data_IF_327153774805
#
_entry.id   IF_327153774805
#
_cell.length_a   1.000
_cell.length_b   1.000
_cell.length_c   1.000
_cell.angle_alpha   90.00
_cell.angle_beta   90.00
_cell.angle_gamma   90.00
#
_symmetry.space_group_name_H-M   'P 1'
#
loop_
_entity.id
_entity.type
_entity.pdbx_description
1 polymer ?
#
# COMPACT_ATOMS: atom_id res chain seq x y z
N UNK A 1 1.63 -16.59 -19.80
CA UNK A 1 1.55 -15.08 -19.55
C UNK A 1 0.46 -14.01 -19.34
N UNK A 2 0.30 -13.48 -18.87
CA UNK A 2 -1.00 -12.63 -19.13
C UNK A 2 -1.29 -11.03 -20.32
N UNK A 3 -1.87 -10.78 -21.04
CA UNK A 3 -2.13 -9.50 -21.78
C UNK A 3 -1.21 -8.68 -21.09
N UNK A 4 -0.87 -7.47 -22.01
CA UNK A 4 -0.68 -6.13 -21.00
C UNK A 4 -2.02 -5.59 -20.81
N UNK A 5 -1.69 -4.37 -19.76
CA UNK A 5 -2.43 -3.81 -19.24
C UNK A 5 -2.16 -2.46 -19.57
N UNK A 6 -3.37 -1.30 -20.77
CA UNK A 6 -3.40 -0.67 -21.12
C UNK A 6 -4.40 -0.05 -21.92
N UNK A 7 -5.37 0.93 -22.52
CA UNK A 7 -6.14 1.34 -23.64
C UNK A 7 -5.52 0.78 -24.30
N UNK A 8 -4.22 1.04 -25.38
CA UNK A 8 -4.41 0.30 -26.77
C UNK A 8 -3.43 -1.46 -26.28
N UNK A 9 -3.23 -1.67 -25.47
CA UNK A 9 -3.54 -3.36 -25.25
C UNK A 9 -4.51 -3.72 -24.32
N UNK A 10 -5.94 -3.43 -24.39
CA UNK A 10 -6.57 -3.90 -23.93
C UNK A 10 -7.70 -4.41 -25.20
N UNK A 11 -8.30 -5.68 -24.33
CA UNK A 11 -8.61 -6.71 -25.13
C UNK A 11 -10.09 -6.11 -25.52
N UNK A 12 -10.96 -5.99 -24.36
CA UNK A 12 -11.95 -5.45 -24.30
C UNK A 12 -12.51 -4.07 -24.78
N UNK A 13 -11.31 -3.34 -25.02
CA UNK A 13 -10.85 -1.91 -25.78
C UNK A 13 -11.45 -2.72 -27.19
N UNK A 14 -10.66 -3.50 -27.42
CA UNK A 14 -10.23 -3.82 -29.35
C UNK A 14 -12.08 -4.38 -29.47
N UNK A 15 -12.42 -5.45 -29.18
CA UNK A 15 -13.77 -5.78 -29.29
C UNK A 15 -14.93 -4.63 -29.07
N UNK A 16 -15.07 -4.05 -27.89
CA UNK A 16 -16.05 -3.11 -27.58
C UNK A 16 -16.47 -1.38 -27.96
N UNK A 17 -14.84 -1.01 -28.45
CA UNK A 17 -14.97 0.42 -28.86
C UNK A 17 -14.47 0.01 -30.41
N UNK A 18 -13.71 -0.71 -30.98
CA UNK A 18 -12.82 -0.47 -32.07
C UNK A 18 -13.60 -2.07 -33.04
N UNK A 19 -13.61 -3.08 -32.70
CA UNK A 19 -14.14 -4.40 -33.01
C UNK A 19 -15.48 -3.57 -34.18
N UNK A 20 -15.24 -4.36 -35.37
CA UNK A 20 -16.44 -3.86 -36.29
C UNK A 20 -16.95 -5.27 -36.46
N UNK A 21 -18.65 -5.00 -36.86
CA UNK A 21 -19.49 -5.88 -36.79
C UNK A 21 -19.42 -7.14 -37.59
N UNK A 22 -18.91 -6.85 -38.36
CA UNK A 22 -18.73 -7.54 -39.63
C UNK A 22 -16.66 -8.62 -39.91
N UNK A 23 -16.61 -8.53 -38.03
CA UNK A 23 -15.05 -9.07 -38.10
C UNK A 23 -15.75 -10.52 -37.61
N UNK A 24 -14.86 -11.92 -38.33
CA UNK A 24 -15.57 -13.03 -37.97
C UNK A 24 -14.58 -13.18 -37.09
N UNK A 25 -14.86 -13.55 -35.51
CA UNK A 25 -13.98 -14.47 -34.47
C UNK A 25 -12.72 -15.46 -35.43
N UNK A 26 -13.56 -16.29 -35.86
CA UNK A 26 -12.99 -17.48 -36.27
C UNK A 26 -11.38 -17.39 -37.55
N UNK A 27 -11.81 -15.75 -37.90
CA UNK A 27 -10.76 -15.68 -38.86
C UNK A 27 -9.98 -14.94 -38.05
N UNK A 28 -10.33 -13.68 -36.90
CA UNK A 28 -8.99 -13.28 -36.25
C UNK A 28 -8.45 -14.23 -35.30
N UNK A 29 -8.63 -15.31 -34.88
CA UNK A 29 -8.00 -16.55 -34.33
C UNK A 29 -6.68 -16.90 -35.65
N UNK A 30 -6.71 -16.52 -36.86
CA UNK A 30 -5.82 -17.44 -37.28
C UNK A 30 -4.85 -15.30 -37.54
N UNK A 31 -4.40 -15.20 -36.36
CA UNK A 31 -3.43 -14.03 -36.16
C UNK A 31 -2.01 -14.02 -36.88
N UNK A 32 -1.48 -15.10 -37.17
CA UNK A 32 -0.05 -14.86 -37.99
C UNK A 32 -0.61 -15.63 -39.37
N UNK A 33 0.46 -14.70 -40.29
CA UNK A 33 0.52 -15.37 -41.42
C UNK A 33 1.23 -16.56 -41.76
N UNK A 34 1.91 -17.27 -43.11
CA UNK A 34 2.80 -18.46 -42.86
C UNK A 34 3.83 -18.14 -42.52
N UNK A 35 4.50 -17.24 -42.76
CA UNK A 35 5.95 -16.53 -42.48
C UNK A 35 6.30 -15.95 -40.75
N UNK A 36 5.22 -16.42 -40.46
CA UNK A 36 5.05 -15.81 -38.86
C UNK A 36 4.82 -14.31 -38.39
N UNK A 37 4.75 -13.62 -39.37
CA UNK A 37 4.44 -12.16 -39.40
C UNK A 37 2.47 -11.72 -38.71
N UNK A 38 2.74 -10.46 -38.35
CA UNK A 38 1.44 -10.26 -37.90
C UNK A 38 0.22 -10.34 -39.11
N UNK A 39 -1.14 -11.24 -38.53
CA UNK A 39 -1.96 -10.77 -39.41
C UNK A 39 -3.32 -9.96 -39.29
N UNK A 40 -3.17 -8.85 -39.15
CA UNK A 40 -4.20 -7.77 -39.02
C UNK A 40 -5.59 -7.89 -39.43
N UNK A 41 -6.72 -7.50 -39.09
CA UNK A 41 -7.89 -6.86 -39.41
C UNK A 41 -7.74 -5.82 -39.84
N UNK A 42 -6.98 -4.84 -39.55
CA UNK A 42 -6.73 -3.57 -39.56
C UNK A 42 -5.41 -3.08 -40.35
N UNK A 43 -5.51 -3.07 -41.31
CA UNK A 43 -4.40 -3.01 -41.92
C UNK A 43 -4.33 -1.27 -42.53
N UNK A 44 -2.95 -1.35 -43.01
CA UNK A 44 -2.51 0.52 -43.64
C UNK A 44 -3.30 0.50 -44.88
N UNK A 45 -3.24 0.13 -45.53
CA UNK A 45 -3.52 -0.21 -47.06
C UNK A 45 -3.98 -1.50 -47.50
N UNK A 46 -4.69 -1.79 -48.91
CA UNK A 46 -4.38 -2.99 -49.61
C UNK A 46 -3.38 -3.63 -49.70
N UNK A 47 -2.38 -2.76 -50.61
CA UNK A 47 -0.75 -3.11 -50.36
C UNK A 47 0.04 -3.33 -49.28
N UNK A 48 0.23 -2.11 -48.33
CA UNK A 48 0.91 -2.53 -47.15
C UNK A 48 -0.53 -2.86 -45.90
N UNK A 49 0.20 -4.54 -45.73
CA UNK A 49 -0.75 -5.11 -44.78
C UNK A 49 -0.21 -4.80 -42.89
N UNK A 50 0.68 -4.43 -43.03
CA UNK A 50 0.92 -3.89 -41.88
C UNK A 50 -0.36 -3.24 -40.48
N UNK A 51 -0.49 -3.28 -39.66
CA UNK A 51 -1.52 -3.03 -38.42
C UNK A 51 -1.36 -1.25 -38.62
N UNK A 52 -2.29 -0.95 -38.65
CA UNK A 52 -2.34 0.95 -38.79
C UNK A 52 -2.78 1.68 -37.11
N UNK A 53 -3.67 1.09 -36.53
CA UNK A 53 -4.29 1.89 -35.04
C UNK A 53 -4.57 0.79 -34.00
N UNK A 54 -4.66 -0.51 -34.53
CA UNK A 54 -5.10 -1.52 -33.77
C UNK A 54 -4.21 -2.90 -33.84
N UNK A 55 -3.96 -3.77 -33.18
CA UNK A 55 -3.08 -4.59 -33.33
C UNK A 55 -4.48 -6.56 -33.23
N UNK A 56 -4.09 -7.27 -33.74
CA UNK A 56 -5.36 -8.20 -33.76
C UNK A 56 -5.42 -8.75 -32.66
N UNK A 57 -6.44 -8.75 -31.55
CA UNK A 57 -7.05 -9.36 -30.11
C UNK A 57 -6.02 -10.21 -29.57
N UNK A 58 -5.70 -11.39 -30.88
CA UNK A 58 -5.26 -12.93 -30.38
C UNK A 58 -3.25 -12.35 -30.31
N UNK A 59 -3.40 -11.70 -31.35
CA UNK A 59 -1.69 -10.78 -31.08
C UNK A 59 -1.44 -10.40 -30.22
N UNK A 60 -2.22 -9.41 -29.37
CA UNK A 60 -2.05 -9.00 -27.86
C UNK A 60 -2.23 -9.52 -27.02
N UNK A 61 -3.00 -10.74 -27.12
CA UNK A 61 -3.86 -12.20 -25.92
C UNK A 61 -2.35 -13.08 -26.21
N UNK A 62 -1.07 -13.21 -27.03
CA UNK A 62 0.07 -14.19 -27.73
C UNK A 62 1.11 -14.13 -27.90
N UNK A 63 1.04 -12.63 -28.16
CA UNK A 63 2.08 -12.50 -28.60
C UNK A 63 2.78 -11.03 -27.24
N UNK A 64 2.01 -9.98 -26.90
CA UNK A 64 2.27 -9.00 -26.75
C UNK A 64 2.24 -9.56 -25.15
N UNK A 65 3.24 -10.04 -23.81
CA UNK A 65 2.73 -10.52 -22.79
C UNK A 65 3.32 -9.91 -21.20
N UNK A 66 2.46 -9.77 -20.53
CA UNK A 66 3.78 -9.50 -19.15
C UNK A 66 3.25 -11.25 -18.25
N UNK A 67 4.55 -11.35 -17.95
CA UNK A 67 4.91 -12.76 -16.87
C UNK A 67 5.36 -11.39 -14.96
N UNK A 68 4.76 -11.94 -13.99
CA UNK A 68 4.92 -11.64 -13.19
C UNK A 68 5.42 -12.78 -11.91
N UNK A 69 6.33 -13.03 -11.48
CA UNK A 69 6.82 -14.01 -10.52
C UNK A 69 6.81 -13.17 -8.86
N UNK A 70 6.12 -13.83 -7.72
CA UNK A 70 6.65 -13.01 -6.36
C UNK A 70 7.10 -14.98 -5.67
N UNK A 71 7.95 -14.59 -4.85
CA UNK A 71 8.70 -15.56 -4.04
C UNK A 71 8.38 -14.59 -2.48
N UNK A 72 8.10 -14.95 -2.12
CA UNK A 72 8.12 -14.58 -0.70
C UNK A 72 7.77 -15.00 0.70
N UNK A 73 8.57 -15.14 1.80
CA UNK A 73 9.08 -15.58 3.18
C UNK A 73 8.99 -14.30 4.25
N UNK A 74 8.19 -14.98 5.30
CA UNK A 74 7.75 -14.10 6.57
C UNK A 74 7.33 -14.91 7.30
N UNK A 75 8.01 -14.07 8.68
CA UNK A 75 7.55 -15.38 10.08
C UNK A 75 7.92 -14.43 10.91
N UNK A 76 7.57 -14.50 12.47
CA UNK A 76 8.33 -14.43 13.30
C UNK A 76 8.72 -15.39 14.52
N UNK A 77 9.82 -15.04 15.04
CA UNK A 77 10.22 -15.95 16.72
C UNK A 77 10.17 -14.62 17.55
N UNK A 78 8.85 -15.24 18.91
CA UNK A 78 8.57 -14.82 19.88
C UNK A 78 8.96 -15.16 21.58
N UNK A 79 9.43 -14.72 22.02
CA UNK A 79 9.77 -15.42 23.69
C UNK A 79 9.61 -14.18 24.49
N UNK A 80 8.62 -15.08 25.23
CA UNK A 80 8.17 -14.58 26.90
C UNK A 80 9.14 -15.04 27.98
N UNK A 81 9.07 -14.45 28.83
CA UNK A 81 9.58 -14.59 30.15
C UNK A 81 8.89 -14.21 31.09
N UNK A 82 8.09 -14.53 31.89
CA UNK A 82 7.77 -14.27 33.21
C UNK A 82 8.46 -14.07 34.23
N UNK A 83 8.58 -12.65 34.92
CA UNK A 83 9.54 -12.59 36.01
C UNK A 83 8.74 -12.84 36.92
N UNK A 84 7.35 -12.60 37.10
CA UNK A 84 6.47 -13.02 38.56
C UNK A 84 5.13 -12.58 37.67
N UNK A 85 4.05 -12.69 38.51
CA UNK A 85 2.81 -12.88 38.55
C UNK A 85 2.16 -11.51 37.75
N UNK A 86 3.38 -10.49 37.98
CA UNK A 86 2.48 -9.22 37.76
C UNK A 86 3.26 -8.38 36.14
N UNK A 87 5.13 -8.80 36.26
CA UNK A 87 5.77 -8.69 35.30
C UNK A 87 5.79 -9.93 34.43
N UNK A 88 6.28 -9.26 33.17
CA UNK A 88 6.62 -10.94 32.28
C UNK A 88 7.29 -9.48 30.72
N UNK A 89 8.82 -10.27 30.39
CA UNK A 89 9.56 -9.56 29.18
C UNK A 89 8.91 -10.50 28.20
N UNK A 90 8.76 -9.81 26.91
CA UNK A 90 8.64 -10.31 25.93
C UNK A 90 9.98 -9.69 24.69
N UNK A 91 10.55 -10.51 23.77
CA UNK A 91 11.04 -10.20 22.69
C UNK A 91 10.68 -10.76 21.46
N UNK A 92 10.76 -9.83 20.14
CA UNK A 92 10.20 -10.64 19.05
C UNK A 92 10.72 -9.86 18.01
N UNK A 93 11.50 -11.24 17.18
CA UNK A 93 11.98 -10.49 15.98
C UNK A 93 11.40 -10.81 15.05
N UNK A 94 10.40 -10.43 13.74
CA UNK A 94 9.87 -10.34 12.82
C UNK A 94 10.66 -10.27 11.28
N UNK A 95 10.38 -10.75 10.36
CA UNK A 95 11.01 -10.51 8.73
C UNK A 95 10.25 -10.69 7.71
N UNK A 96 10.26 -9.63 7.26
CA UNK A 96 9.25 -9.88 5.98
C UNK A 96 9.95 -9.86 4.58
N UNK A 97 10.70 -10.97 3.91
CA UNK A 97 11.43 -10.80 2.79
C UNK A 97 10.46 -11.12 1.02
N UNK A 98 10.40 -10.25 -0.02
CA UNK A 98 10.15 -11.08 -1.38
C UNK A 98 10.59 -10.58 -2.11
N UNK A 99 11.09 -11.50 -3.33
CA UNK A 99 11.57 -10.93 -4.78
C UNK A 99 10.34 -10.97 -5.68
N UNK A 100 10.24 -10.03 -6.32
CA UNK A 100 9.06 -9.88 -7.40
C UNK A 100 9.86 -9.87 -8.83
N UNK A 101 9.61 -10.93 -9.76
CA UNK A 101 10.16 -10.47 -11.05
C UNK A 101 8.91 -10.39 -11.85
N UNK A 102 9.38 -9.41 -12.67
CA UNK A 102 8.55 -9.15 -13.99
C UNK A 102 8.83 -8.92 -14.98
N UNK A 103 8.57 -9.57 -16.67
CA UNK A 103 8.48 -9.27 -17.57
C UNK A 103 7.67 -9.34 -18.53
N UNK A 104 8.27 -8.02 -19.42
CA UNK A 104 7.10 -7.32 -20.47
C UNK A 104 7.74 -7.75 -21.66
N UNK A 105 7.02 -7.88 -22.67
CA UNK A 105 7.64 -8.22 -24.25
C UNK A 105 6.44 -7.82 -24.95
N UNK A 106 6.91 -7.24 -26.11
CA UNK A 106 5.99 -6.95 -26.69
C UNK A 106 6.47 -7.10 -28.23
N UNK A 107 6.12 -7.95 -28.98
CA UNK A 107 6.49 -8.40 -30.53
C UNK A 107 6.76 -7.85 -31.22
N UNK A 108 7.56 -8.16 -32.05
CA UNK A 108 7.70 -7.35 -33.66
C UNK A 108 6.67 -7.29 -34.97
N UNK A 109 6.12 -6.28 -35.41
CA UNK A 109 5.11 -6.52 -36.14
C UNK A 109 3.80 -5.98 -35.72
N UNK A 110 3.79 -5.34 -34.66
CA UNK A 110 2.55 -4.66 -33.87
C UNK A 110 2.25 -3.06 -34.28
N UNK A 111 1.25 -2.89 -34.04
CA UNK A 111 0.92 -1.42 -33.91
C UNK A 111 2.55 -0.22 -32.83
N UNK A 112 2.45 -1.17 -31.96
CA UNK A 112 3.57 -0.52 -30.89
C UNK A 112 4.90 -1.13 -31.34
N UNK A 113 6.26 -0.18 -31.00
CA UNK A 113 7.58 -0.35 -31.07
C UNK A 113 7.65 -1.88 -30.34
N UNK A 114 8.17 -3.05 -30.92
CA UNK A 114 8.68 -3.93 -30.36
C UNK A 114 9.87 -4.06 -29.07
N UNK A 115 9.92 -4.46 -27.95
CA UNK A 115 10.41 -4.40 -26.82
C UNK A 115 10.49 -5.86 -26.16
N UNK A 116 11.70 -5.21 -24.91
CA UNK A 116 11.77 -6.48 -23.81
C UNK A 116 12.45 -6.07 -22.87
N UNK A 117 11.54 -5.98 -21.34
CA UNK A 117 12.06 -5.08 -20.50
C UNK A 117 12.02 -6.54 -19.32
N UNK A 118 12.92 -6.44 -18.36
CA UNK A 118 13.07 -7.37 -17.00
C UNK A 118 13.12 -6.23 -15.73
N UNK A 119 12.42 -6.56 -15.02
CA UNK A 119 12.01 -5.73 -13.76
C UNK A 119 12.52 -6.81 -12.34
N UNK A 120 13.41 -6.82 -11.88
CA UNK A 120 13.42 -7.55 -10.30
C UNK A 120 13.59 -6.45 -9.35
N UNK A 121 12.43 -6.73 -8.25
CA UNK A 121 12.51 -5.76 -7.13
C UNK A 121 12.72 -6.59 -5.60
N UNK A 122 13.52 -6.68 -4.83
CA UNK A 122 13.45 -6.95 -3.44
C UNK A 122 12.98 -6.01 -2.53
N UNK A 123 12.51 -6.35 -1.47
CA UNK A 123 11.94 -5.67 -0.34
C UNK A 123 12.33 -6.75 0.88
N UNK A 124 13.04 -6.35 1.95
CA UNK A 124 12.82 -6.68 3.22
C UNK A 124 12.45 -6.14 4.57
N UNK A 125 11.36 -5.91 5.09
CA UNK A 125 11.22 -5.61 6.39
C UNK A 125 11.74 -6.27 7.44
N UNK A 126 12.04 -5.74 8.71
CA UNK A 126 12.65 -6.44 9.40
C UNK A 126 11.97 -5.56 10.72
N UNK A 127 11.15 -6.18 11.76
CA UNK A 127 10.94 -5.30 12.68
C UNK A 127 11.72 -6.49 13.69
N UNK A 128 12.13 -4.72 15.07
CA UNK A 128 12.63 -5.75 16.67
C UNK A 128 12.03 -5.38 17.86
N UNK A 129 11.40 -5.91 18.33
CA UNK A 129 10.56 -5.51 19.34
C UNK A 129 11.33 -5.93 21.05
N UNK A 130 10.96 -4.97 21.80
CA UNK A 130 10.87 -5.67 23.17
C UNK A 130 9.99 -4.77 23.99
N UNK A 131 9.50 -5.72 24.73
CA UNK A 131 8.11 -5.16 25.97
C UNK A 131 8.60 -5.64 26.95
N UNK A 132 8.42 -4.45 28.45
CA UNK A 132 8.10 -5.12 29.89
C UNK A 132 6.77 -4.78 30.08
N UNK A 133 6.01 -6.04 30.30
CA UNK A 133 4.50 -5.92 30.57
C UNK A 133 4.54 -5.97 31.82
N UNK A 134 3.18 -5.51 32.31
CA UNK A 134 2.34 -5.48 33.53
C UNK A 134 0.84 -5.77 33.60
N UNK A 135 0.56 -6.67 34.46
CA UNK A 135 -0.57 -7.16 34.74
C UNK A 135 -0.62 -7.10 36.31
N UNK A 136 -1.89 -6.61 36.55
CA UNK A 136 -2.06 -6.56 38.19
C UNK A 136 -3.56 -6.17 39.09
N UNK A 137 -4.13 -6.40 39.52
CA UNK A 137 -5.64 -6.34 40.15
C UNK A 137 -4.98 -5.42 41.27
N UNK A 138 -5.05 -4.09 40.97
CA UNK A 138 -4.60 -3.02 42.35
C UNK A 138 -5.94 -3.36 43.85
N UNK A 139 -7.22 -3.47 43.31
CA UNK A 139 -7.88 -4.15 43.98
C UNK A 139 -9.34 -4.75 43.66
N UNK A 140 -10.13 -5.34 43.99
CA UNK A 140 -10.71 -6.42 43.58
C UNK A 140 -11.82 -5.15 42.60
N UNK A 141 -12.09 -3.95 42.12
CA UNK A 141 -12.41 -3.48 41.65
C UNK A 141 -11.80 -3.11 40.37
N UNK A 142 -10.62 -2.88 40.23
CA UNK A 142 -9.93 -1.93 39.42
C UNK A 142 -8.25 -3.38 39.22
N UNK A 143 -8.57 -3.15 37.81
CA UNK A 143 -7.44 -3.98 37.27
C UNK A 143 -6.33 -2.87 36.36
N UNK A 144 -5.53 -3.23 36.21
CA UNK A 144 -4.35 -2.52 35.54
C UNK A 144 -3.68 -3.10 34.39
N UNK A 145 -3.77 -3.04 33.23
CA UNK A 145 -2.78 -3.68 32.58
C UNK A 145 -1.53 -2.95 31.50
N UNK A 146 -0.96 -2.96 30.74
CA UNK A 146 -0.20 -2.33 30.21
C UNK A 146 1.32 -2.81 29.89
N UNK A 147 2.65 -2.07 28.90
CA UNK A 147 3.49 -2.34 28.73
C UNK A 147 4.20 -0.71 28.53
N UNK A 148 5.93 -0.99 28.50
CA UNK A 148 6.59 -0.38 28.00
C UNK A 148 7.51 -0.87 26.85
N UNK A 149 7.95 -0.57 25.63
CA UNK A 149 8.82 -0.82 25.07
C UNK A 149 9.44 -0.17 24.08
N UNK A 150 10.04 -0.76 22.94
CA UNK A 150 10.93 -0.40 21.99
C UNK A 150 10.64 -1.05 20.97
N UNK A 151 11.04 -0.44 19.69
CA UNK A 151 10.81 -1.38 18.43
C UNK A 151 12.02 -0.69 17.38
N UNK A 152 12.06 -1.46 16.84
CA UNK A 152 13.28 -0.98 15.66
C UNK A 152 12.63 -1.25 14.00
N UNK A 153 11.87 -0.73 13.00
CA UNK A 153 11.82 -1.07 12.06
C UNK A 153 12.97 -0.97 11.04
N UNK A 154 13.60 -1.68 9.95
CA UNK A 154 14.13 -1.73 9.05
C UNK A 154 13.71 -2.01 7.51
N UNK A 155 13.75 -1.12 6.81
CA UNK A 155 13.18 -1.64 4.94
C UNK A 155 14.51 -1.76 4.37
N UNK A 156 14.50 -2.49 3.84
CA UNK A 156 15.67 -2.52 2.71
C UNK A 156 14.55 -2.20 1.16
N UNK A 157 14.85 -2.10 0.37
CA UNK A 157 14.23 -1.92 -1.24
C UNK A 157 15.48 -1.53 -2.10
N UNK A 158 15.66 -3.09 -3.09
CA UNK A 158 16.02 -2.74 -3.95
C UNK A 158 15.28 -2.96 -5.27
N UNK A 159 15.86 -2.27 -6.26
CA UNK A 159 15.34 -2.59 -7.64
C UNK A 159 15.99 -2.61 -8.63
N UNK A 160 15.93 -3.44 -10.17
CA UNK A 160 17.01 -3.40 -11.19
C UNK A 160 16.06 -3.38 -12.38
N UNK A 161 15.99 -2.76 -13.34
CA UNK A 161 15.76 -2.75 -14.21
C UNK A 161 16.40 -3.35 -15.79
N UNK A 162 16.18 -3.59 -16.70
CA UNK A 162 16.49 -3.42 -17.88
C UNK A 162 15.74 -3.78 -18.78
N UNK A 163 15.81 -2.83 -20.18
CA UNK A 163 14.96 -2.82 -21.17
C UNK A 163 15.62 -2.31 -22.75
N UNK A 164 15.20 -2.95 -23.36
CA UNK A 164 15.90 -2.74 -25.34
C UNK A 164 15.56 -1.18 -25.55
N UNK A 165 16.35 -1.00 -26.01
CA UNK A 165 15.65 0.81 -26.94
C UNK A 165 16.11 0.10 -28.84
N UNK A 166 14.93 1.03 -29.04
CA UNK A 166 14.95 1.07 -30.45
C UNK A 166 14.41 -0.17 -31.16
N UNK A 167 13.75 -0.95 -30.63
CA UNK A 167 13.00 -2.07 -30.81
C UNK A 167 13.60 -3.15 -30.21
N UNK A 168 13.10 -4.37 -31.18
CA UNK A 168 14.13 -5.66 -31.23
C UNK A 168 14.42 -6.11 -32.59
N UNK A 169 15.60 -6.38 -32.84
CA UNK A 169 15.95 -6.94 -33.80
C UNK A 169 15.61 -8.04 -34.98
N UNK A 170 15.46 -8.95 -33.85
CA UNK A 170 15.72 -10.40 -33.94
C UNK A 170 13.82 -10.87 -33.62
N UNK A 171 12.89 -11.65 -34.73
CA UNK A 171 11.59 -11.62 -33.99
C UNK A 171 11.24 -13.13 -33.20
N UNK A 172 10.70 -13.39 -31.94
CA UNK A 172 10.56 -14.42 -31.08
C UNK A 172 12.11 -14.33 -29.91
N UNK A 173 12.80 -13.65 -29.98
CA UNK A 173 13.98 -13.45 -28.86
C UNK A 173 13.52 -12.23 -28.29
N UNK A 174 13.04 -12.50 -26.92
CA UNK A 174 13.21 -12.06 -26.01
C UNK A 174 14.63 -11.94 -24.86
N UNK A 175 15.48 -11.21 -25.26
CA UNK A 175 16.30 -10.35 -24.12
C UNK A 175 16.45 -9.34 -24.36
N UNK A 176 17.19 -8.97 -23.52
CA UNK A 176 17.68 -7.01 -23.40
C UNK A 176 18.74 -7.09 -24.27
N UNK A 177 19.33 -8.33 -24.72
CA UNK A 177 20.54 -7.86 -25.85
C UNK A 177 20.37 -7.88 -27.44
N UNK A 178 19.04 -8.15 -27.57
CA UNK A 178 17.72 -8.10 -28.73
C UNK A 178 17.48 -6.58 -29.16
N UNK A 179 17.93 -5.55 -28.22
CA UNK A 179 17.83 -4.32 -28.76
C UNK A 179 18.63 -3.74 -29.82
N UNK A 180 17.81 -3.03 -30.60
CA UNK A 180 18.17 -2.53 -31.83
C UNK A 180 19.30 -1.53 -31.83
N UNK A 181 18.78 -0.56 -30.58
CA UNK A 181 19.90 0.38 -30.40
C UNK A 181 20.42 0.16 -28.57
N UNK A 182 20.51 -1.19 -29.04
CA UNK A 182 20.99 -1.50 -27.31
C UNK A 182 20.09 -2.00 -25.96
N UNK A 183 20.72 -1.48 -25.02
CA UNK A 183 19.51 -1.53 -24.13
C UNK A 183 20.21 -0.76 -22.75
N UNK A 184 19.43 -0.32 -21.53
CA UNK A 184 19.13 0.68 -20.29
C UNK A 184 19.29 -0.43 -19.45
N UNK A 185 19.41 -0.33 -18.48
CA UNK A 185 19.74 -0.74 -17.08
C UNK A 185 19.94 0.58 -16.04
N UNK A 186 18.77 0.33 -14.81
CA UNK A 186 18.25 1.33 -13.85
C UNK A 186 18.63 0.35 -12.58
N UNK A 187 19.06 1.06 -11.90
CA UNK A 187 19.17 0.30 -10.14
C UNK A 187 18.90 1.18 -9.18
N UNK A 188 18.10 1.06 -8.04
CA UNK A 188 17.59 1.74 -7.44
C UNK A 188 18.11 1.29 -6.10
N UNK A 189 18.07 2.07 -4.78
CA UNK A 189 18.89 1.06 -3.45
C UNK A 189 18.56 1.87 -2.52
N UNK A 190 17.26 2.09 -1.61
CA UNK A 190 16.98 2.63 -0.53
C UNK A 190 16.56 1.85 1.08
N UNK A 191 17.01 2.26 1.82
CA UNK A 191 17.23 1.97 3.46
C UNK A 191 15.75 2.93 4.23
N UNK A 192 15.48 2.39 4.85
CA UNK A 192 14.65 3.42 5.59
C UNK A 192 14.28 2.48 7.04
N UNK A 193 14.94 3.63 7.93
CA UNK A 193 15.06 3.23 9.73
C UNK A 193 13.86 3.83 10.36
N UNK A 194 13.22 3.25 11.16
CA UNK A 194 12.43 4.17 12.40
C UNK A 194 13.05 3.19 13.81
N UNK A 195 13.13 3.82 14.51
CA UNK A 195 13.40 3.51 15.97
C UNK A 195 11.91 4.06 17.02
N UNK A 196 11.50 3.42 17.76
CA UNK A 196 9.88 3.76 18.90
C UNK A 196 10.25 3.76 20.28
N UNK A 197 9.60 4.25 20.43
CA UNK A 197 9.59 3.74 22.09
C UNK A 197 8.08 3.90 22.36
N UNK A 198 7.68 3.36 23.23
CA UNK A 198 6.29 3.22 23.35
C UNK A 198 5.35 2.69 24.82
N UNK A 199 4.54 3.38 25.26
CA UNK A 199 4.08 2.67 26.39
C UNK A 199 1.81 2.64 26.14
N UNK A 200 1.64 1.67 26.95
CA UNK A 200 0.41 1.40 26.77
C UNK A 200 -0.03 1.58 28.82
N UNK A 201 -0.99 1.85 28.80
CA UNK A 201 -2.18 1.12 29.97
C UNK A 201 -3.45 1.13 29.55
N UNK A 202 -3.79 0.19 30.56
CA UNK A 202 -5.76 -0.13 30.23
C UNK A 202 -6.17 -0.39 31.67
N UNK A 203 -7.11 0.30 32.01
CA UNK A 203 -7.25 0.42 33.12
C UNK A 203 -8.83 -0.24 33.01
N UNK A 204 -9.50 -0.97 33.64
CA UNK A 204 -10.60 -1.66 34.28
C UNK A 204 -11.53 -1.48 35.66
N UNK A 205 -12.57 -0.99 35.72
CA UNK A 205 -12.96 -0.43 36.95
C UNK A 205 -14.64 -1.22 36.68
N UNK A 206 -14.36 -2.18 37.88
CA UNK A 206 -16.27 -2.69 38.34
C UNK A 206 -16.84 -3.52 36.94
N UNK A 207 -15.51 -3.91 36.21
CA UNK A 207 -15.83 -4.47 34.64
C UNK A 207 -16.74 -3.92 34.22
N UNK A 208 -17.49 -2.52 34.44
CA UNK A 208 -18.21 -1.42 33.86
C UNK A 208 -17.63 -0.91 32.72
N UNK A 209 -16.30 -0.07 33.40
CA UNK A 209 -15.74 1.13 32.33
C UNK A 209 -14.22 0.87 32.24
N UNK A 210 -13.98 1.16 31.47
CA UNK A 210 -12.47 0.66 30.33
C UNK A 210 -11.81 2.09 29.99
N UNK A 211 -10.94 2.49 30.34
CA UNK A 211 -9.85 3.40 29.67
C UNK A 211 -8.98 2.77 29.49
N UNK A 212 -7.92 3.27 27.85
CA UNK A 212 -6.74 3.14 27.65
C UNK A 212 -6.00 4.38 26.92
N UNK A 213 -4.81 4.48 27.37
CA UNK A 213 -3.80 5.58 26.93
C UNK A 213 -2.63 4.90 26.41
N UNK A 214 -2.76 5.12 25.29
CA UNK A 214 -1.38 5.12 24.51
C UNK A 214 -0.18 6.02 24.60
N UNK A 215 1.05 5.76 24.26
CA UNK A 215 1.71 7.19 23.70
C UNK A 215 2.96 6.35 23.12
N UNK A 216 3.68 6.84 21.70
CA UNK A 216 4.54 6.55 20.83
C UNK A 216 5.27 7.43 20.61
N UNK A 217 6.73 7.31 20.66
CA UNK A 217 7.52 8.55 19.53
C UNK A 217 8.44 7.80 19.14
N UNK A 218 8.21 7.86 17.61
CA UNK A 218 8.82 7.33 16.41
C UNK A 218 10.08 8.25 16.42
N UNK A 219 11.50 7.71 15.86
CA UNK A 219 12.31 8.92 15.09
C UNK A 219 12.66 8.33 13.75
N UNK A 220 12.08 8.88 12.60
CA UNK A 220 12.38 8.19 11.25
C UNK A 220 13.20 8.73 10.71
N UNK A 221 14.36 8.14 9.76
CA UNK A 221 15.26 7.98 9.14
C UNK A 221 15.53 9.02 7.52
N UNK A 222 14.24 9.42 7.28
CA UNK A 222 13.69 9.86 6.48
C UNK A 222 13.30 11.33 6.69
N UNK A 223 13.38 12.03 7.67
CA UNK A 223 13.44 12.98 8.22
C UNK A 223 14.78 13.93 8.64
N UNK A 224 14.68 15.41 8.07
CA UNK A 224 15.73 15.94 8.68
C UNK A 224 15.82 16.17 10.33
N UNK A 225 17.44 15.70 10.74
CA UNK A 225 17.05 15.64 12.19
C UNK A 225 16.52 16.24 13.47
N UNK A 226 16.46 17.60 12.70
CA UNK A 226 15.35 18.37 13.15
C UNK A 226 13.97 18.48 13.73
N UNK A 227 13.55 17.40 12.63
CA UNK A 227 12.04 17.06 12.53
C UNK A 227 11.67 15.67 12.48
N UNK A 228 12.80 14.76 12.62
CA UNK A 228 12.57 13.22 12.78
C UNK A 228 11.80 12.64 13.47
N UNK A 229 11.69 13.31 14.59
CA UNK A 229 10.92 12.64 16.03
C UNK A 229 9.46 13.37 16.04
N UNK A 230 8.42 11.95 16.17
CA UNK A 230 7.12 12.42 16.35
C UNK A 230 6.43 11.76 17.36
N UNK A 231 5.79 12.44 18.37
CA UNK A 231 4.61 11.71 19.22
C UNK A 231 3.53 11.64 18.68
N UNK A 232 2.67 10.49 19.14
CA UNK A 232 1.30 9.83 19.16
C UNK A 232 1.10 9.86 19.87
N UNK A 233 -0.31 10.26 20.97
CA UNK A 233 -0.74 9.75 21.97
C UNK A 233 -2.65 9.22 21.35
N UNK A 234 -2.83 8.41 22.04
CA UNK A 234 -4.52 8.05 22.28
C UNK A 234 -4.94 7.69 23.51
N UNK A 235 -6.74 8.09 23.47
CA UNK A 235 -7.04 7.60 24.68
C UNK A 235 -7.96 7.29 24.01
N UNK A 236 -8.74 6.14 24.28
CA UNK A 236 -10.26 5.43 24.58
C UNK A 236 -10.58 5.16 25.76
N UNK A 237 -12.19 5.31 25.68
CA UNK A 237 -12.79 5.27 27.29
C UNK A 237 -14.13 4.72 26.59
N UNK A 238 -14.47 3.33 27.50
CA UNK A 238 -15.58 2.57 27.15
C UNK A 238 -16.66 2.60 28.21
N UNK A 239 -17.85 2.51 28.56
CA UNK A 239 -18.85 2.48 29.65
C UNK A 239 -19.61 1.70 29.39
N UNK A 240 -20.06 0.43 30.19
CA UNK A 240 -21.39 -0.87 29.93
C UNK A 240 -22.46 -0.27 31.10
N UNK A 241 -23.71 0.44 30.08
CA UNK A 241 -24.37 1.00 30.85
C UNK A 241 -25.37 0.30 31.51
N UNK A 242 -25.64 -1.62 30.34
CA UNK A 242 -26.14 -2.27 31.10
C UNK A 242 -25.94 -2.90 32.59
N UNK A 243 -25.01 -2.44 32.92
CA UNK A 243 -24.55 -3.01 34.42
C UNK A 243 -24.84 -1.85 35.62
N UNK A 244 -25.66 -0.92 34.94
CA UNK A 244 -26.27 0.33 35.85
C UNK A 244 -27.52 0.20 35.61
N UNK A 245 -28.09 0.37 34.86
CA UNK A 245 -29.51 0.47 34.35
C UNK A 245 -30.29 -0.90 34.20
N UNK A 246 -31.06 -1.17 34.78
CA UNK A 246 -32.53 -1.97 34.62
C UNK A 246 -32.85 -1.80 33.51
N UNK A 247 -33.15 -2.51 32.48
CA UNK A 247 -33.97 -2.45 31.02
C UNK A 247 -34.33 -3.58 30.76
N UNK A 248 -35.67 -3.87 31.37
CA UNK A 248 -35.84 -4.86 30.30
C UNK A 248 -35.62 -5.49 28.76
N UNK A 249 -35.84 -4.67 28.00
CA UNK A 249 -35.68 -4.61 26.58
C UNK A 249 -33.83 -4.91 26.30
N UNK A 250 -33.12 -4.56 26.92
CA UNK A 250 -31.81 -4.35 26.94
C UNK A 250 -31.09 -4.85 27.36
N UNK A 251 -30.22 -5.79 26.71
CA UNK A 251 -29.34 -7.48 27.27
C UNK A 251 -28.15 -7.52 27.64
N UNK A 252 -27.62 -5.86 26.81
CA UNK A 252 -26.45 -5.00 26.91
C UNK A 252 -26.31 -3.70 26.01
N UNK A 253 -25.74 -2.73 26.77
CA UNK A 253 -25.56 -1.41 26.14
C UNK A 253 -24.11 -0.89 26.44
N UNK A 254 -23.21 0.16 25.56
CA UNK A 254 -22.19 0.36 25.57
C UNK A 254 -21.98 1.85 25.31
N UNK A 255 -21.60 2.41 25.64
CA UNK A 255 -21.14 3.44 24.62
C UNK A 255 -19.67 3.64 25.02
N UNK A 256 -19.00 4.24 23.70
CA UNK A 256 -17.19 4.33 23.69
C UNK A 256 -16.88 5.43 23.20
N UNK A 257 -15.95 6.13 23.42
CA UNK A 257 -15.04 7.43 23.04
C UNK A 257 -13.76 6.77 22.75
N UNK A 258 -12.92 6.90 21.84
CA UNK A 258 -11.60 7.03 21.12
C UNK A 258 -11.09 8.69 20.80
N UNK A 259 -10.01 8.92 20.81
CA UNK A 259 -8.84 9.84 20.50
C UNK A 259 -8.15 9.55 19.91
N UNK A 260 -7.13 9.53 18.65
CA UNK A 260 -5.91 9.15 18.63
C UNK A 260 -5.42 10.24 17.16
N UNK A 261 -4.16 10.16 17.61
CA UNK A 261 -3.23 11.04 16.93
C UNK A 261 -2.18 10.06 16.46
N UNK A 262 -1.79 9.85 14.78
CA UNK A 262 -0.48 9.27 14.13
C UNK A 262 0.46 10.12 13.30
N UNK A 263 1.25 9.47 12.98
CA UNK A 263 1.85 10.64 12.44
C UNK A 263 2.45 9.52 10.59
N UNK A 264 2.82 10.12 10.07
CA UNK A 264 3.60 9.86 8.92
C UNK A 264 4.57 10.01 7.99
N UNK A 265 5.77 9.26 8.01
CA UNK A 265 7.00 10.10 7.72
C UNK A 265 6.56 10.01 6.19
N UNK A 266 8.03 10.21 5.43
CA UNK A 266 7.96 10.21 3.96
C UNK A 266 9.19 9.17 3.35
N UNK A 267 8.89 9.04 1.84
CA UNK A 267 9.93 8.42 1.15
C UNK A 267 11.66 8.54 1.79
N UNK A 268 12.57 7.76 1.38
CA UNK A 268 13.93 7.93 1.34
C UNK A 268 14.04 9.07 0.56
N UNK A 269 15.21 9.69 0.36
CA UNK A 269 15.79 10.80 0.22
C UNK A 269 15.12 11.86 -0.55
N UNK A 270 14.04 12.84 0.12
CA UNK A 270 13.02 13.71 -0.17
C UNK A 270 13.53 15.14 0.66
N UNK A 271 14.80 14.78 1.33
CA UNK A 271 14.97 16.02 2.36
C UNK A 271 16.18 16.93 1.51
N UNK A 272 17.29 15.92 0.53
CA UNK A 272 18.19 16.84 0.20
C UNK A 272 17.72 16.87 -2.02
N UNK A 273 18.08 17.60 -2.12
CA UNK A 273 18.16 18.00 -4.03
C UNK A 273 19.55 17.48 -4.04
N UNK A 274 19.50 16.22 -4.90
CA UNK A 274 20.64 15.48 -5.82
C UNK A 274 20.30 15.58 -7.37
N UNK A 275 21.50 15.32 -7.79
CA UNK A 275 21.82 15.18 -9.34
C UNK A 275 21.69 14.12 -9.59
N UNK A 276 20.75 13.68 -10.76
CA UNK A 276 20.62 12.59 -11.54
C UNK A 276 22.20 12.40 -12.26
N UNK A 277 22.59 11.32 -12.78
CA UNK A 277 23.66 11.26 -12.93
C UNK A 277 23.84 10.08 -13.99
N UNK A 278 23.56 10.53 -15.21
CA UNK A 278 23.48 10.46 -16.81
C UNK A 278 24.41 9.42 -17.05
N UNK A 279 24.38 8.97 -18.60
CA UNK A 279 25.36 8.30 -19.41
C UNK A 279 26.35 9.81 -19.64
N UNK A 280 27.31 8.96 -20.58
CA UNK A 280 28.22 9.89 -20.52
C UNK A 280 27.98 10.78 -21.80
N UNK A 281 28.13 12.15 -21.98
CA UNK A 281 27.70 12.41 -23.04
C UNK A 281 29.78 12.67 -24.04
N UNK A 282 30.31 11.58 -24.79
CA UNK A 282 31.35 11.80 -25.32
C UNK A 282 32.39 10.99 -24.17
N UNK A 283 33.43 11.35 -23.80
CA UNK A 283 34.24 11.47 -22.54
C UNK A 283 34.04 12.49 -21.31
N UNK A 284 32.75 12.72 -21.31
CA UNK A 284 32.39 13.57 -20.18
C UNK A 284 31.31 13.16 -19.07
N UNK A 285 31.22 12.81 -18.20
CA UNK A 285 30.44 12.74 -17.35
C UNK A 285 28.90 13.97 -17.15
N UNK A 286 28.02 13.68 -17.24
CA UNK A 286 26.62 14.09 -17.74
C UNK A 286 25.69 13.77 -16.22
N UNK A 287 25.34 14.81 -15.39
CA UNK A 287 24.30 14.74 -14.83
C UNK A 287 23.19 16.21 -15.24
N UNK A 288 21.82 15.42 -14.75
CA UNK A 288 20.74 16.22 -14.88
C UNK A 288 20.21 16.72 -13.41
N UNK A 289 19.70 18.21 -13.31
CA UNK A 289 18.95 18.76 -12.05
C UNK A 289 17.80 18.04 -12.51
N UNK A 290 17.02 17.50 -10.74
CA UNK A 290 15.69 17.24 -10.64
C UNK A 290 14.75 17.82 -11.33
N UNK A 291 13.91 17.53 -11.87
CA UNK A 291 12.46 18.65 -12.09
C UNK A 291 11.87 18.89 -10.63
N UNK A 292 11.92 18.32 -9.52
CA UNK A 292 11.75 18.20 -8.04
C UNK A 292 12.37 19.33 -7.50
N UNK A 293 12.45 19.91 -6.21
CA UNK A 293 13.16 20.51 -5.53
C UNK A 293 12.47 19.74 -4.19
N UNK A 294 13.81 18.85 -3.25
CA UNK A 294 13.89 18.30 -1.88
C UNK A 294 13.61 19.26 -1.42
N UNK A 295 12.86 19.06 -0.04
CA UNK A 295 12.72 20.15 1.54
C UNK A 295 13.70 19.86 2.08
N UNK A 296 14.38 20.46 2.69
CA UNK A 296 15.54 19.49 4.14
C UNK A 296 14.79 20.53 5.18
N UNK A 297 13.66 20.87 5.65
CA UNK A 297 12.82 21.24 6.54
C UNK A 297 11.52 20.46 6.78
N UNK A 298 11.25 18.97 6.10
CA UNK A 298 10.12 18.73 6.08
C UNK A 298 10.19 18.08 7.52
N UNK A 299 8.78 18.00 7.64
CA UNK A 299 7.64 17.86 8.87
C UNK A 299 6.81 16.20 8.82
N UNK A 300 6.59 15.22 9.73
CA UNK A 300 5.95 14.44 9.38
C UNK A 300 3.95 14.94 9.32
N UNK A 301 3.61 13.90 8.82
CA UNK A 301 1.96 14.40 8.37
C UNK A 301 1.52 13.79 9.90
N UNK A 302 0.37 14.73 10.26
CA UNK A 302 -0.33 14.44 11.26
C UNK A 302 -1.81 14.00 11.04
N UNK A 303 -1.70 12.97 11.35
CA UNK A 303 -3.64 12.60 11.31
C UNK A 303 -4.27 12.76 12.89
N UNK A 304 -5.41 13.26 13.32
CA UNK A 304 -6.28 13.24 14.71
C UNK A 304 -7.55 13.05 14.13
N UNK A 305 -7.46 11.82 15.15
CA UNK A 305 -8.82 10.87 14.50
C UNK A 305 -9.64 11.43 15.94
N UNK A 306 -10.89 11.43 15.97
CA UNK A 306 -11.92 10.88 17.38
C UNK A 306 -13.30 9.95 16.62
N UNK A 307 -13.06 9.06 17.61
CA UNK A 307 -14.72 8.53 17.22
C UNK A 307 -15.84 8.43 18.46
N UNK A 308 -17.02 8.54 18.39
CA UNK A 308 -17.87 8.05 19.52
C UNK A 308 -19.13 6.84 18.60
N UNK A 309 -19.33 6.20 19.69
CA UNK A 309 -20.25 4.96 19.49
C UNK A 309 -20.93 4.69 20.49
N UNK A 310 -21.87 3.75 19.85
CA UNK A 310 -23.26 3.33 20.69
C UNK A 310 -23.29 2.02 20.55
N UNK A 311 -23.48 1.16 21.40
CA UNK A 311 -23.99 -0.58 20.53
C UNK A 311 -24.74 -1.15 21.99
N UNK A 312 -25.94 -1.96 21.34
CA UNK A 312 -27.09 -2.11 21.72
C UNK A 312 -27.61 -3.46 21.43
N UNK A 313 -27.54 -4.63 22.01
CA UNK A 313 -28.15 -5.82 22.11
C UNK A 313 -29.77 -5.71 22.81
N UNK A 314 -30.52 -5.96 21.96
CA UNK A 314 -32.24 -5.78 22.55
C UNK A 314 -32.65 -7.33 22.46
N UNK A 315 -33.73 -7.32 23.12
CA UNK A 315 -34.51 -8.18 23.43
C UNK A 315 -34.06 -10.04 23.31
N UNK A 316 -33.35 -10.01 24.52
CA UNK A 316 -32.32 -11.12 24.49
C UNK A 316 -31.10 -11.82 23.20
N UNK A 317 -30.86 -10.13 22.69
CA UNK A 317 -29.76 -10.54 21.83
C UNK A 317 -30.34 -10.80 20.46
N UNK A 318 -31.97 -10.79 19.94
CA UNK A 318 -32.49 -11.02 18.92
C UNK A 318 -31.73 -9.54 18.09
N UNK A 319 -32.05 -8.36 18.78
CA UNK A 319 -31.29 -7.39 17.99
C UNK A 319 -30.12 -6.81 17.92
N UNK A 320 -29.01 -6.58 17.22
CA UNK A 320 -28.23 -6.19 17.18
C UNK A 320 -27.90 -5.02 16.93
N UNK A 321 -27.61 -3.58 17.31
CA UNK A 321 -27.05 -2.43 16.95
C UNK A 321 -25.99 -1.91 17.26
N UNK A 322 -24.99 -1.36 16.38
CA UNK A 322 -24.11 -0.65 16.35
C UNK A 322 -24.14 0.72 15.28
N UNK A 323 -23.49 1.43 16.35
CA UNK A 323 -23.45 3.04 16.05
C UNK A 323 -22.07 3.99 16.16
N UNK A 324 -21.68 4.18 15.17
CA UNK A 324 -20.59 5.34 15.23
C UNK A 324 -20.47 6.40 14.33
N UNK A 325 -19.63 7.46 14.65
CA UNK A 325 -19.53 8.70 14.32
C UNK A 325 -18.14 8.60 14.64
N UNK A 326 -17.37 8.99 13.45
CA UNK A 326 -16.34 9.55 13.33
C UNK A 326 -15.63 10.63 12.59
N UNK A 327 -14.68 11.34 12.71
CA UNK A 327 -14.10 12.48 12.24
C UNK A 327 -12.61 12.45 12.34
N UNK A 328 -11.80 12.16 11.07
CA UNK A 328 -10.22 12.80 11.11
C UNK A 328 -9.76 13.55 10.35
N UNK A 329 -8.82 14.38 10.72
CA UNK A 329 -8.52 15.39 9.96
C UNK A 329 -6.66 15.23 9.82
N UNK A 330 -6.36 14.74 8.72
CA UNK A 330 -4.64 14.81 8.57
C UNK A 330 -4.64 16.64 7.99
N UNK A 331 -3.22 16.42 8.45
CA UNK A 331 -2.48 18.28 8.62
C UNK A 331 -0.94 17.53 7.91
N UNK A 332 -0.26 19.10 7.24
CA UNK A 332 0.75 19.11 7.12
C UNK A 332 1.56 17.93 6.06
N UNK A 333 0.38 17.56 5.37
CA UNK A 333 0.63 16.31 4.11
C UNK A 333 1.61 16.84 2.96
N UNK A 334 2.76 15.69 2.60
CA UNK A 334 3.68 15.69 1.81
C UNK A 334 3.49 15.92 0.88
N UNK A 335 3.48 16.35 -0.51
CA UNK A 335 3.09 16.79 -1.63
C UNK A 335 3.99 17.08 -2.67
N UNK A 336 4.08 17.14 -3.81
CA UNK A 336 4.81 17.22 -4.82
C UNK A 336 3.80 18.85 -5.30
N UNK A 337 4.40 20.19 -4.67
CA UNK A 337 3.62 21.20 -5.03
C UNK A 337 4.07 21.85 -6.65
N UNK A 338 3.22 22.23 -7.36
CA UNK A 338 3.88 23.01 -8.58
C UNK A 338 4.01 24.12 -8.37
N UNK A 339 5.92 24.79 -8.80
CA UNK A 339 6.21 25.97 -8.70
C UNK A 339 6.74 26.91 -9.94
N UNK A 340 7.01 27.65 -9.99
CA UNK A 340 7.23 28.75 -11.07
C UNK A 340 8.47 28.53 -11.78
N UNK A 341 8.38 28.08 -13.02
CA UNK A 341 9.58 27.37 -14.11
C UNK A 341 10.91 28.02 -13.66
N UNK A 342 10.69 29.45 -13.22
CA UNK A 342 11.81 30.57 -13.15
C UNK A 342 12.76 30.21 -12.15
N UNK A 343 12.14 29.47 -10.74
CA UNK A 343 12.73 29.02 -9.58
C UNK A 343 13.99 27.75 -10.54
N UNK A 344 13.95 27.22 -11.44
CA UNK A 344 14.77 26.09 -11.96
C UNK A 344 14.11 24.66 -11.72
N UNK A 345 12.61 24.64 -10.91
CA UNK A 345 12.36 23.45 -11.02
C UNK A 345 10.68 23.44 -11.27
N UNK A 346 9.93 22.76 -11.59
CA UNK A 346 8.48 22.16 -11.74
C UNK A 346 7.84 21.86 -10.79
N UNK A 347 8.39 21.83 -9.28
CA UNK A 347 7.62 21.37 -8.52
C UNK A 347 8.83 21.19 -6.93
N UNK A 348 8.20 21.44 -6.21
CA UNK A 348 9.01 21.12 -4.78
C UNK A 348 7.95 20.27 -3.89
N UNK A 349 8.70 19.63 -2.98
CA UNK A 349 7.85 19.02 -2.12
C UNK A 349 7.84 20.18 -0.34
N UNK A 350 6.50 19.61 -0.59
CA UNK A 350 6.18 20.39 0.89
C UNK A 350 5.66 20.17 1.80
N UNK A 351 5.41 20.11 2.63
CA UNK A 351 4.35 20.07 4.19
C UNK A 351 3.07 21.04 3.43
N UNK A 352 2.41 20.54 2.83
CA UNK A 352 1.20 21.57 2.28
C UNK A 352 -0.04 20.61 2.31
N UNK A 353 -1.45 21.30 2.54
CA UNK A 353 -2.76 20.89 2.84
C UNK A 353 -3.28 20.30 3.87
N UNK A 354 -4.79 20.19 4.08
CA UNK A 354 -5.14 19.38 4.96
C UNK A 354 -6.41 19.11 4.49
N UNK A 355 -6.93 17.43 5.17
CA UNK A 355 -7.74 16.67 4.63
C UNK A 355 -8.72 16.31 5.84
N UNK A 356 -9.81 16.10 5.82
CA UNK A 356 -10.81 15.67 6.68
C UNK A 356 -11.98 14.82 5.97
N UNK A 357 -12.07 13.55 7.05
CA UNK A 357 -12.94 12.69 6.29
C UNK A 357 -13.90 12.68 7.50
N UNK A 358 -15.14 12.62 7.58
CA UNK A 358 -16.15 12.10 8.74
C UNK A 358 -16.96 11.53 8.13
N UNK A 359 -17.93 10.75 9.40
CA UNK A 359 -19.04 9.76 8.57
C UNK A 359 -19.44 8.92 9.81
N UNK A 360 -20.80 8.25 9.06
CA UNK A 360 -21.44 7.56 10.53
C UNK A 360 -21.12 5.82 9.37
N UNK A 361 -21.28 5.43 10.81
CA UNK A 361 -21.38 3.83 10.63
C UNK A 361 -22.50 3.23 10.84
N UNK A 362 -23.29 2.64 10.72
CA UNK A 362 -24.31 1.39 11.28
C UNK A 362 -24.42 0.28 10.84
N UNK A 363 -24.39 -0.75 11.78
CA UNK A 363 -24.90 -2.39 11.86
C UNK A 363 -25.58 -2.45 12.60
N UNK A 364 -26.73 -3.10 11.67
CA UNK A 364 -28.36 -4.15 12.28
C UNK A 364 -28.69 -5.37 12.23
N UNK A 365 -28.40 -6.01 13.00
CA UNK A 365 -28.49 -7.50 12.96
C UNK A 365 -29.57 -8.13 13.73
N UNK A 366 -30.54 -8.82 13.36
CA UNK A 366 -31.46 -9.14 13.78
C UNK A 366 -31.92 -11.03 13.70
N UNK A 367 -32.27 -11.48 14.80
CA UNK A 367 -32.58 -12.82 14.74
C UNK A 367 -33.73 -12.90 15.02
N UNK A 368 -35.01 -12.43 13.82
CA UNK A 368 -36.39 -13.22 13.95
C UNK A 368 -37.06 -14.21 13.99
N UNK A 369 -36.67 -15.33 13.85
CA UNK A 369 -37.23 -16.32 14.04
C UNK A 369 -35.80 -17.33 14.54
N UNK A 370 -35.99 -17.42 15.66
CA UNK A 370 -35.04 -18.98 16.27
C UNK A 370 -36.12 -19.88 16.84
N UNK A 371 -36.07 -21.32 16.31
CA UNK A 371 -36.53 -22.62 16.88
C UNK A 371 -35.41 -23.41 17.05
N UNK A 372 -35.89 -24.65 17.35
CA UNK A 372 -35.01 -25.38 17.52
C UNK A 372 -34.50 -26.34 16.20
N UNK A 373 -35.72 -25.94 14.87
CA UNK A 373 -35.75 -26.33 13.28
C UNK A 373 -35.16 -25.09 12.97
N UNK A 374 -35.43 -23.74 13.22
CA UNK A 374 -34.93 -22.99 12.12
C UNK A 374 -34.35 -21.75 12.90
N UNK A 375 -33.22 -21.12 12.13
CA UNK A 375 -33.01 -19.61 12.69
C UNK A 375 -32.48 -18.83 11.72
N UNK A 376 -33.27 -17.67 11.36
CA UNK A 376 -33.45 -16.98 10.49
C UNK A 376 -32.70 -15.44 11.08
N UNK A 377 -31.53 -15.40 10.27
CA UNK A 377 -30.64 -14.02 10.77
C UNK A 377 -30.87 -12.51 9.85
N UNK A 378 -30.97 -11.61 10.08
CA UNK A 378 -30.41 -10.63 8.68
C UNK A 378 -29.62 -9.54 9.47
#
# INVERSE_FOLDING_TARGET
>A
GRPQTGYGSSIMSQFTQWGQRQLSMDRLRNYRNADGSHRTWNRNSATDPSPHYWDNPFWERYENVQNDQRDRVFGNITMKYKINDVFSIMGRALSDFYIDRREERIAIGGVRESSYSESTRQLQETNLDAYLNFTDDLSDDLNLTGFVGVNRRIRNFKRLNAYTLGGLNTPGLYTVNNGADGYEVGDVSNTKQVNSVLASASFGYKRKFYADFTGRSDWSSTLPAENNSYFYPSATASYILSEDLDMPAVSFAKVRFGWAQVGNDTDPYRTATTYAVNSNFGNSGSATVPNSQNNPNLRPEKTSSWEAGLELNLFLDKVRFDFTYYNSTTEDLIFNVPVSASSGYSSAVLNAGKTSNKGIELSLAATPVQTDNLRWDI
#
